data_IF_525787246377
#
_entry.id   IF_525787246377
#
_cell.length_a   1.000
_cell.length_b   1.000
_cell.length_c   1.000
_cell.angle_alpha   90.00
_cell.angle_beta   90.00
_cell.angle_gamma   90.00
#
_symmetry.space_group_name_H-M   'P 1'
#
loop_
_entity.id
_entity.type
_entity.pdbx_description
1 polymer ?
#
# COMPACT_ATOMS: atom_id res chain seq x y z
N UNK A 1 -1.73 17.10 22.54
CA UNK A 1 0.17 17.06 22.58
C UNK A 1 -0.61 15.19 22.32
N UNK A 2 -0.61 14.70 21.37
CA UNK A 2 -0.56 12.95 21.11
C UNK A 2 0.31 12.30 21.07
N UNK A 3 0.76 11.84 21.90
CA UNK A 3 1.96 10.34 21.93
C UNK A 3 1.54 9.34 20.42
N UNK A 4 3.33 9.02 20.46
CA UNK A 4 2.81 8.19 19.15
C UNK A 4 2.65 6.79 19.70
N UNK A 5 1.28 6.55 18.76
CA UNK A 5 1.39 5.17 18.40
C UNK A 5 2.38 4.73 17.37
N UNK A 6 2.90 3.63 17.35
CA UNK A 6 3.63 2.99 16.74
C UNK A 6 2.05 2.31 16.30
N UNK A 7 2.18 2.68 14.76
CA UNK A 7 0.63 2.03 14.34
C UNK A 7 0.70 0.58 14.19
N UNK A 8 0.32 0.24 14.19
CA UNK A 8 0.00 -1.49 14.67
C UNK A 8 -0.50 -1.29 13.05
N UNK A 9 0.44 -1.89 11.86
CA UNK A 9 -0.04 -1.45 10.91
C UNK A 9 0.74 -2.16 9.75
N UNK A 10 0.09 -2.69 8.69
CA UNK A 10 1.69 -2.22 7.58
C UNK A 10 1.95 -1.38 6.73
N UNK A 11 2.64 -0.90 6.71
CA UNK A 11 3.19 0.35 5.37
C UNK A 11 3.35 0.12 4.18
N UNK A 12 3.08 0.24 3.50
CA UNK A 12 2.78 -0.25 1.56
C UNK A 12 3.26 1.28 0.81
N UNK A 13 4.24 1.25 0.24
CA UNK A 13 4.48 2.07 -0.25
C UNK A 13 5.13 1.65 -2.16
N UNK A 14 4.02 2.52 -2.82
CA UNK A 14 4.16 2.14 -4.55
C UNK A 14 5.16 3.13 -4.87
N UNK A 15 6.24 2.63 -5.29
CA UNK A 15 7.53 3.15 -5.98
C UNK A 15 7.57 2.64 -7.04
N UNK A 16 7.18 4.21 -7.65
CA UNK A 16 6.54 4.38 -9.25
C UNK A 16 7.89 4.34 -10.21
N UNK A 17 8.13 4.10 -11.18
CA UNK A 17 9.11 3.75 -12.16
C UNK A 17 9.99 4.95 -12.33
N UNK A 18 11.25 5.12 -13.36
CA UNK A 18 12.01 6.74 -13.79
C UNK A 18 11.16 6.74 -14.82
N UNK A 19 10.49 5.89 -15.33
CA UNK A 19 9.51 6.39 -16.63
C UNK A 19 7.84 6.86 -16.27
N UNK A 20 7.54 6.61 -14.74
CA UNK A 20 6.23 6.92 -14.81
C UNK A 20 5.59 8.40 -14.74
N UNK A 21 4.69 9.06 -15.18
CA UNK A 21 4.49 10.45 -15.35
C UNK A 21 4.61 11.02 -14.64
N UNK A 22 4.98 12.07 -13.64
CA UNK A 22 5.29 13.10 -12.29
C UNK A 22 3.80 13.16 -11.58
N UNK A 23 3.61 12.96 -10.42
CA UNK A 23 2.29 13.45 -10.09
C UNK A 23 2.08 15.05 -10.19
N UNK A 24 0.72 15.36 -9.98
CA UNK A 24 -0.35 15.12 -10.52
C UNK A 24 -0.58 14.15 -11.23
N UNK A 25 -0.34 13.14 -12.07
CA UNK A 25 -1.09 12.79 -13.33
C UNK A 25 -1.99 11.73 -12.84
N UNK A 26 -3.03 12.49 -14.16
CA UNK A 26 -4.18 11.41 -14.29
C UNK A 26 -4.40 10.02 -14.41
N UNK A 27 -3.48 9.43 -15.00
CA UNK A 27 -3.40 7.97 -15.44
C UNK A 27 -2.84 7.40 -14.16
N UNK A 28 -2.08 7.86 -13.42
CA UNK A 28 -1.31 7.51 -12.54
C UNK A 28 -2.38 7.82 -10.77
N UNK A 29 -3.18 8.41 -11.37
CA UNK A 29 -4.23 8.54 -10.24
C UNK A 29 -5.48 7.51 -10.48
N UNK A 30 -5.51 7.24 -11.63
CA UNK A 30 -6.68 6.38 -12.18
C UNK A 30 -6.17 4.89 -11.57
N UNK A 31 -4.81 4.94 -11.54
CA UNK A 31 -4.37 3.23 -11.39
C UNK A 31 -4.51 3.11 -10.01
N UNK A 32 -4.26 4.36 -8.94
CA UNK A 32 -4.03 4.01 -7.76
C UNK A 32 -6.09 4.35 -7.28
N UNK A 33 -6.81 4.48 -7.72
CA UNK A 33 -8.12 4.55 -7.72
C UNK A 33 -8.27 2.86 -8.11
N UNK A 34 -7.93 2.56 -9.16
CA UNK A 34 -8.22 0.68 -9.41
C UNK A 34 -7.99 -0.18 -8.57
N UNK A 35 -6.53 0.46 -7.63
CA UNK A 35 -6.20 -0.56 -6.58
C UNK A 35 -6.99 0.14 -4.97
N UNK A 36 -7.58 0.80 -5.07
CA UNK A 36 -8.36 1.04 -4.18
C UNK A 36 -9.68 0.68 -4.40
N UNK A 37 -10.42 0.63 -4.95
CA UNK A 37 -11.80 -0.18 -5.47
C UNK A 37 -11.10 -1.66 -4.64
N UNK A 38 -9.99 -2.51 -5.28
CA UNK A 38 -10.02 -3.77 -5.47
C UNK A 38 -9.65 -4.03 -3.96
N UNK A 39 -8.85 -3.29 -3.18
CA UNK A 39 -8.86 -3.28 -1.72
C UNK A 39 -10.48 -2.91 -0.85
N UNK A 40 -10.86 -1.91 -1.06
CA UNK A 40 -12.76 -1.80 -0.61
C UNK A 40 -13.44 -2.92 -0.92
N UNK A 41 -13.07 -3.20 -1.95
CA UNK A 41 -13.95 -4.89 -2.35
C UNK A 41 -13.77 -6.14 -1.50
N UNK A 42 -12.78 -6.31 -1.15
CA UNK A 42 -12.44 -6.95 0.07
C UNK A 42 -12.36 -6.64 1.52
N UNK A 43 -13.18 -5.65 1.63
CA UNK A 43 -13.39 -5.13 2.76
C UNK A 43 -12.06 -5.11 3.48
N UNK A 44 -10.82 -4.51 3.24
CA UNK A 44 -9.78 -3.76 3.78
C UNK A 44 -9.97 -2.87 4.22
N UNK A 45 -9.54 -2.67 5.80
CA UNK A 45 -9.46 -1.19 6.54
C UNK A 45 -7.66 -0.81 6.06
N UNK A 46 -7.60 0.39 5.67
CA UNK A 46 -6.96 1.34 5.02
C UNK A 46 -6.45 2.93 5.70
N UNK A 47 -5.31 3.31 5.66
CA UNK A 47 -5.29 4.52 5.36
C UNK A 47 -4.27 4.78 4.01
N UNK A 48 -4.83 5.44 2.77
CA UNK A 48 -3.90 6.09 1.96
C UNK A 48 -3.59 7.62 2.43
N UNK A 49 -1.89 7.79 1.92
CA UNK A 49 -1.50 9.63 2.03
C UNK A 49 -1.98 10.36 1.04
N UNK A 50 -2.50 11.42 1.22
CA UNK A 50 -2.65 11.95 0.65
C UNK A 50 -2.04 13.64 0.53
N UNK A 51 -1.51 13.78 -0.68
CA UNK A 51 -0.74 15.57 -0.38
C UNK A 51 -1.70 16.50 -1.23
N UNK A 52 -2.04 17.32 -0.14
CA UNK A 52 -3.00 18.60 -0.27
C UNK A 52 -1.82 19.98 -0.46
N UNK A 53 -1.60 20.43 -1.53
CA UNK A 53 -0.77 21.19 -1.83
C UNK A 53 -1.33 22.67 -1.42
N UNK A 54 -0.40 23.49 -0.77
CA UNK A 54 -1.05 24.77 -0.08
C UNK A 54 -1.32 26.19 -1.07
N UNK A 55 -1.28 25.92 -2.11
CA UNK A 55 -1.43 26.56 -3.30
C UNK A 55 -3.43 26.77 -3.82
N UNK A 56 -3.28 27.70 -4.23
CA UNK A 56 -5.03 28.14 -4.44
C UNK A 56 -5.17 27.08 -6.08
N UNK A 57 -4.78 26.87 -5.98
CA UNK A 57 -4.20 25.71 -7.62
C UNK A 57 -4.39 24.20 -7.37
N UNK A 58 -3.77 24.09 -6.10
CA UNK A 58 -3.60 22.77 -6.49
C UNK A 58 -4.66 21.83 -5.91
N UNK A 59 -4.58 20.95 -6.21
CA UNK A 59 -5.75 19.05 -6.26
C UNK A 59 -4.63 18.77 -5.38
N UNK A 60 -5.72 18.01 -4.24
CA UNK A 60 -5.55 16.73 -3.48
C UNK A 60 -5.00 15.74 -4.21
N UNK A 61 -3.71 15.13 -4.20
CA UNK A 61 -3.65 13.68 -4.64
C UNK A 61 -2.53 12.55 -4.17
N UNK A 62 -3.28 11.11 -4.33
CA UNK A 62 -2.45 10.33 -3.64
C UNK A 62 -1.56 9.91 -4.05
N UNK A 63 -0.45 9.52 -3.04
CA UNK A 63 1.44 9.71 -3.15
C UNK A 63 1.64 8.06 -3.66
N UNK A 64 0.51 7.26 -3.36
CA UNK A 64 0.72 5.67 -3.25
C UNK A 64 1.26 5.26 -2.06
N UNK A 65 0.84 5.91 -1.01
CA UNK A 65 1.16 5.17 0.24
C UNK A 65 0.03 4.82 0.66
N UNK A 66 0.31 3.42 1.53
CA UNK A 66 -0.70 2.71 2.24
C UNK A 66 -0.98 2.32 3.20
N UNK A 67 -1.38 2.41 4.51
CA UNK A 67 -1.29 2.02 6.02
C UNK A 67 -2.54 0.53 6.46
N UNK A 68 -2.28 -0.53 5.99
CA UNK A 68 -2.95 -1.41 6.09
C UNK A 68 -3.04 -2.07 7.84
N UNK A 69 -4.27 -1.35 8.36
CA UNK A 69 -4.31 -1.57 9.63
C UNK A 69 -4.94 -2.93 10.11
N UNK A 70 -6.30 -3.50 9.40
CA UNK A 70 -6.27 -5.05 9.26
C UNK A 70 -7.20 -5.48 8.45
N UNK A 71 -6.87 -6.59 7.38
CA UNK A 71 -7.22 -7.72 6.72
C UNK A 71 -7.51 -9.27 7.40
N UNK A 72 -8.58 -9.30 6.77
CA UNK A 72 -8.67 -10.59 7.11
C UNK A 72 -8.16 -11.80 6.51
N UNK A 73 -7.90 -12.63 7.40
CA UNK A 73 -6.74 -13.62 6.49
C UNK A 73 -7.26 -14.66 5.45
N UNK A 74 -8.33 -14.70 4.96
CA UNK A 74 -9.27 -15.03 3.77
C UNK A 74 -9.11 -13.72 2.90
N UNK A 75 -8.48 -12.58 3.16
CA UNK A 75 -8.64 -11.67 1.98
C UNK A 75 -7.04 -11.23 2.19
N UNK A 76 -6.00 -11.97 2.54
CA UNK A 76 -4.64 -12.13 2.07
C UNK A 76 -4.26 -11.99 0.70
N UNK A 77 -4.71 -12.99 -0.23
CA UNK A 77 -3.99 -13.20 -1.51
C UNK A 77 -4.71 -12.14 -2.22
N UNK A 78 -6.19 -11.82 -1.87
CA UNK A 78 -6.66 -10.50 -3.31
C UNK A 78 -5.87 -9.78 -2.75
N UNK A 79 -5.68 -9.19 -1.45
CA UNK A 79 -4.92 -7.44 -1.49
C UNK A 79 -3.40 -8.23 -1.70
N UNK A 80 -2.94 -9.12 -1.72
CA UNK A 80 -1.46 -9.18 -2.72
C UNK A 80 -1.78 -8.96 -4.15
N UNK A 81 -2.35 -9.22 -4.91
CA UNK A 81 -3.28 -9.56 -5.72
C UNK A 81 -3.19 -8.34 -7.01
N UNK A 82 -3.90 -7.14 -5.72
CA UNK A 82 -4.19 -5.63 -6.11
C UNK A 82 -2.74 -5.19 -6.24
N UNK A 83 -2.14 -5.35 -5.03
CA UNK A 83 -0.94 -4.65 -5.30
C UNK A 83 -0.11 -5.37 -6.71
N UNK A 84 0.32 -6.64 -6.55
CA UNK A 84 0.43 -7.30 -8.12
C UNK A 84 0.18 -6.78 -9.12
N UNK A 85 -1.16 -6.40 -9.33
CA UNK A 85 -1.34 -5.85 -10.29
C UNK A 85 -0.77 -4.31 -10.86
N UNK A 86 -0.53 -3.70 -9.74
CA UNK A 86 -0.44 -2.19 -9.74
C UNK A 86 1.63 -2.27 -10.64
N UNK A 87 1.94 -3.26 -9.78
CA UNK A 87 3.24 -4.19 -9.91
C UNK A 87 3.21 -4.12 -11.63
N UNK A 88 2.98 -4.83 -11.67
CA UNK A 88 2.94 -5.40 -13.44
C UNK A 88 2.37 -4.73 -14.78
N UNK A 89 1.54 -3.69 -13.99
CA UNK A 89 0.85 -2.56 -14.88
C UNK A 89 2.27 -1.63 -15.50
N UNK A 90 3.66 -1.03 -15.24
CA UNK A 90 4.77 -0.80 -15.45
C UNK A 90 5.78 -1.80 -15.32
N UNK A 91 7.00 -1.45 -16.28
CA UNK A 91 7.99 -2.05 -15.55
C UNK A 91 8.89 -1.33 -15.05
N UNK A 92 9.82 -1.57 -14.10
CA UNK A 92 10.65 -0.79 -13.08
C UNK A 92 9.85 -0.21 -11.76
N UNK A 93 8.30 -0.93 -11.90
CA UNK A 93 7.88 -0.38 -10.36
C UNK A 93 8.05 -1.34 -9.23
N UNK A 94 7.91 -0.94 -8.40
CA UNK A 94 8.10 -1.65 -7.33
C UNK A 94 7.33 -1.59 -5.77
N UNK A 95 7.35 -2.33 -5.24
CA UNK A 95 6.33 -2.47 -3.38
C UNK A 95 7.50 -2.53 -2.97
N UNK A 96 7.12 -1.20 -1.71
CA UNK A 96 8.11 -1.34 -0.39
C UNK A 96 7.07 -1.33 0.90
N UNK A 97 7.95 -2.54 1.74
CA UNK A 97 6.56 -2.86 2.13
C UNK A 97 7.66 -2.66 4.01
N UNK A 98 6.90 -2.21 5.24
CA UNK A 98 7.09 -1.64 6.67
C UNK A 98 6.50 -1.91 7.41
N UNK A 99 7.05 -3.08 8.16
CA UNK A 99 6.52 -3.44 9.38
C UNK A 99 7.00 -3.06 10.69
N UNK A 100 6.81 -2.40 11.84
CA UNK A 100 7.80 -1.91 13.01
C UNK A 100 9.02 -1.54 12.14
N UNK A 101 9.87 -2.28 12.52
CA UNK A 101 11.73 -1.74 12.23
C UNK A 101 12.13 -2.80 11.19
N UNK A 102 10.94 -3.68 10.56
CA UNK A 102 11.54 -4.39 9.40
C UNK A 102 10.72 -3.73 8.08
N UNK A 103 12.15 -3.79 7.02
CA UNK A 103 11.93 -3.20 5.69
C UNK A 103 12.16 -3.99 4.77
N UNK A 104 11.24 -4.18 3.57
CA UNK A 104 11.52 -5.14 2.43
C UNK A 104 10.76 -4.60 1.23
N UNK A 105 11.56 -4.98 0.10
CA UNK A 105 11.34 -4.28 -1.19
C UNK A 105 11.04 -5.26 -2.19
N UNK A 106 10.16 -5.68 -3.07
CA UNK A 106 10.09 -6.30 -4.04
C UNK A 106 9.64 -5.59 -6.08
N UNK A 107 10.45 -6.06 -6.98
CA UNK A 107 10.30 -5.41 -7.83
C UNK A 107 9.92 -6.84 -8.89
N UNK A 108 9.07 -7.93 -8.25
CA UNK A 108 9.10 -9.09 -8.86
C UNK A 108 7.43 -9.39 -8.34
N UNK A 109 6.82 -9.72 -9.09
CA UNK A 109 5.14 -10.20 -8.52
C UNK A 109 5.59 -11.46 -7.78
N UNK A 110 5.72 -12.14 -8.34
CA UNK A 110 6.27 -13.37 -7.34
C UNK A 110 6.82 -12.90 -6.13
N UNK A 111 7.61 -12.29 -5.95
CA UNK A 111 8.00 -12.18 -4.17
C UNK A 111 7.82 -10.82 -4.08
N UNK A 112 6.45 -9.76 -4.56
CA UNK A 112 5.84 -9.04 -4.16
C UNK A 112 4.33 -9.41 -3.22
N UNK A 113 4.27 -10.83 -4.36
CA UNK A 113 3.21 -11.81 -3.60
C UNK A 113 3.63 -11.97 -2.27
N UNK A 114 4.50 -13.39 -2.22
CA UNK A 114 4.90 -13.53 -0.78
C UNK A 114 5.06 -12.72 0.05
N UNK A 115 6.29 -11.51 0.03
CA UNK A 115 6.22 -10.19 1.17
C UNK A 115 5.08 -10.16 0.98
N UNK A 116 3.60 -9.29 1.09
CA UNK A 116 2.54 -8.89 1.27
C UNK A 116 1.98 -10.16 2.09
N UNK A 117 1.28 -11.10 1.98
CA UNK A 117 1.16 -12.74 2.92
C UNK A 117 1.99 -12.67 3.87
N UNK A 118 3.27 -13.13 3.51
CA UNK A 118 4.02 -13.00 5.12
C UNK A 118 3.98 -11.82 6.03
N UNK A 119 4.22 -10.63 5.40
CA UNK A 119 3.38 -9.55 5.84
C UNK A 119 2.17 -9.37 6.78
N UNK A 120 1.04 -9.62 5.89
CA UNK A 120 -0.41 -9.88 6.61
C UNK A 120 -0.47 -11.00 7.90
N UNK A 121 0.24 -11.56 6.92
CA UNK A 121 0.56 -13.17 8.33
C UNK A 121 1.25 -13.03 9.78
N UNK A 122 1.85 -12.16 9.46
CA UNK A 122 2.97 -11.59 11.01
C UNK A 122 2.11 -10.44 11.51
N UNK A 123 1.42 -9.48 10.30
CA UNK A 123 0.47 -8.56 11.59
C UNK A 123 -0.24 -9.15 12.21
N UNK A 124 -1.01 -10.31 11.82
CA UNK A 124 -2.33 -10.92 11.98
C UNK A 124 -1.76 -12.13 13.66
N UNK A 125 -1.12 -11.91 13.47
CA UNK A 125 0.18 -13.12 14.66
C UNK A 125 0.29 -11.99 16.00
N UNK A 126 0.70 -10.85 15.42
CA UNK A 126 0.98 -10.03 16.25
C UNK A 126 -0.55 -9.40 16.80
N UNK A 127 -1.18 -9.13 16.03
CA UNK A 127 -2.87 -8.53 16.94
C UNK A 127 -3.33 -9.49 17.82
N UNK A 128 -2.71 -11.31 17.88
CA UNK A 128 -3.54 -12.04 18.83
C UNK A 128 -2.63 -12.35 19.85
N UNK A 129 -1.67 -11.64 20.01
CA UNK A 129 -0.39 -11.99 20.98
C UNK A 129 -0.73 -10.45 22.32
N UNK A 130 -1.16 -9.54 21.35
CA UNK A 130 -1.30 -8.30 22.10
C UNK A 130 -3.00 -8.61 22.99
N UNK A 131 -3.91 -9.65 22.67
CA UNK A 131 -5.38 -9.72 22.86
C UNK A 131 -5.53 -10.95 24.43
#
# INVERSE_FOLDING_TARGET
MLWGEERVGIRIELVPSWDDPPKPDTGYQNELTDLDHALNDVEVDYNRTILSPHSAQGFDYALGEYLIRYVAPAAFSAVAGAFCAWLQARSGRKVRLKIGDIEAEANSVRDAEHLLVQAMTLQAQKVDDEV
#
